data_IF_210745699977
#
_entry.id   IF_210745699977
#
_cell.length_a   1.000
_cell.length_b   1.000
_cell.length_c   1.000
_cell.angle_alpha   90.00
_cell.angle_beta   90.00
_cell.angle_gamma   90.00
#
_symmetry.space_group_name_H-M   'P 1'
#
loop_
_entity.id
_entity.type
_entity.pdbx_description
1 polymer ?
#
# COMPACT_ATOMS: atom_id res chain seq x y z
N UNK A 1 16.04 0.73 -10.07
CA UNK A 1 14.67 0.85 -10.40
C UNK A 1 14.08 0.15 -9.18
N UNK A 2 14.88 -0.28 -7.98
CA UNK A 2 14.62 -0.48 -6.55
C UNK A 2 14.84 0.85 -5.51
N UNK A 3 15.25 1.85 -5.76
CA UNK A 3 15.66 3.08 -5.00
C UNK A 3 14.48 3.84 -5.29
N UNK A 4 13.91 3.75 -6.71
CA UNK A 4 13.29 4.54 -7.50
C UNK A 4 11.39 4.00 -6.75
N UNK A 5 11.42 2.76 -7.13
CA UNK A 5 10.04 2.19 -6.88
C UNK A 5 10.08 2.23 -4.71
N UNK A 6 11.16 1.76 -4.39
CA UNK A 6 10.92 2.61 -3.09
C UNK A 6 10.59 3.38 -2.45
N UNK A 7 10.89 4.66 -3.13
CA UNK A 7 10.55 7.09 -3.28
C UNK A 7 8.98 6.69 -3.61
N UNK A 8 8.74 6.13 -4.59
CA UNK A 8 6.99 5.96 -5.33
C UNK A 8 6.57 5.86 -4.23
N UNK A 9 6.59 4.57 -4.09
CA UNK A 9 5.74 3.60 -2.74
C UNK A 9 5.89 4.31 -1.41
N UNK A 10 6.46 5.03 -1.03
CA UNK A 10 6.67 5.98 0.04
C UNK A 10 5.51 6.98 -0.21
N UNK A 11 5.98 7.61 -1.44
CA UNK A 11 4.88 8.90 -1.52
C UNK A 11 3.52 8.29 -1.83
N UNK A 12 3.14 7.10 -2.13
CA UNK A 12 1.86 6.52 -2.71
C UNK A 12 1.25 6.19 -1.20
N UNK A 13 1.77 5.95 -0.30
CA UNK A 13 1.61 5.36 0.97
C UNK A 13 0.57 6.89 1.84
N UNK A 14 1.45 7.86 1.91
CA UNK A 14 0.61 9.02 2.00
C UNK A 14 -0.28 9.23 2.38
N UNK A 15 -0.94 9.53 0.76
CA UNK A 15 -2.12 10.01 0.21
C UNK A 15 -3.33 8.87 0.96
N UNK A 16 -2.67 7.58 0.50
CA UNK A 16 -3.79 6.32 0.89
C UNK A 16 -3.95 6.44 2.65
N UNK A 17 -3.14 7.02 3.27
CA UNK A 17 -3.04 6.90 4.87
C UNK A 17 -3.69 7.94 4.99
N UNK A 18 -4.27 8.98 4.23
CA UNK A 18 -5.11 10.29 4.89
C UNK A 18 -6.55 9.99 4.55
N UNK A 19 -6.73 9.38 3.04
CA UNK A 19 -8.23 8.45 2.74
C UNK A 19 -8.42 7.57 3.89
N UNK A 20 -7.71 6.53 4.34
CA UNK A 20 -7.72 5.65 5.09
C UNK A 20 -8.25 6.31 6.53
N UNK A 21 -7.82 7.33 6.79
CA UNK A 21 -7.98 8.04 8.33
C UNK A 21 -9.68 8.77 7.93
N UNK A 22 -9.54 9.39 6.59
CA UNK A 22 -10.97 10.03 6.57
C UNK A 22 -11.82 9.11 6.73
N UNK A 23 -11.88 7.96 6.02
CA UNK A 23 -12.88 6.77 5.79
C UNK A 23 -13.25 6.19 7.27
N UNK A 24 -12.38 6.12 8.21
CA UNK A 24 -12.09 5.77 9.24
C UNK A 24 -12.68 6.81 10.59
N UNK A 25 -12.53 7.86 10.08
CA UNK A 25 -12.70 9.04 11.38
C UNK A 25 -14.77 8.94 10.86
N UNK A 26 -14.99 9.09 9.76
CA UNK A 26 -16.39 9.16 9.00
C UNK A 26 -16.90 7.87 9.90
N UNK A 27 -16.53 6.61 9.34
CA UNK A 27 -16.98 5.36 10.19
C UNK A 27 -17.22 5.30 11.72
N UNK A 28 -16.69 6.29 12.00
CA UNK A 28 -16.87 5.96 14.30
C UNK A 28 -17.70 7.84 13.91
N UNK A 29 -17.74 8.81 13.33
CA UNK A 29 -18.68 10.09 13.42
C UNK A 29 -19.86 9.66 13.03
N UNK A 30 -20.40 9.03 11.97
CA UNK A 30 -21.92 8.67 11.83
C UNK A 30 -22.28 7.40 12.02
N UNK A 31 -23.17 7.63 13.40
CA UNK A 31 -23.72 6.71 14.42
C UNK A 31 -24.70 6.02 13.30
N UNK A 32 -25.37 6.40 12.46
CA UNK A 32 -26.58 5.74 11.56
C UNK A 32 -26.43 6.21 10.41
N UNK A 33 -25.27 5.81 8.87
CA UNK A 33 -25.48 6.19 8.16
C UNK A 33 -26.26 5.90 7.03
N UNK A 34 -26.28 6.31 6.21
CA UNK A 34 -28.00 6.19 5.01
C UNK A 34 -26.65 4.63 4.34
N UNK A 35 -27.33 3.41 3.77
CA UNK A 35 -27.08 2.49 3.31
C UNK A 35 -26.37 3.00 2.35
N UNK A 36 -26.41 3.67 1.00
CA UNK A 36 -25.22 4.28 0.37
C UNK A 36 -24.11 4.91 0.54
N UNK A 37 -24.13 5.52 1.94
CA UNK A 37 -22.70 6.15 2.78
C UNK A 37 -21.74 4.66 2.79
N UNK A 38 -22.67 4.08 3.75
CA UNK A 38 -22.33 2.59 4.47
C UNK A 38 -21.42 2.05 3.45
N UNK A 39 -22.13 2.00 2.19
CA UNK A 39 -21.73 1.38 1.25
C UNK A 39 -20.28 1.77 0.46
N UNK A 40 -20.60 3.32 0.38
CA UNK A 40 -19.23 4.13 0.22
C UNK A 40 -18.00 4.28 0.95
N UNK A 41 -18.67 3.75 2.28
CA UNK A 41 -16.97 4.11 3.27
C UNK A 41 -16.14 2.32 2.83
N UNK A 42 -17.41 1.44 2.63
CA UNK A 42 -16.43 0.19 2.71
C UNK A 42 -15.76 -0.24 1.17
N UNK A 43 -16.48 0.66 0.33
CA UNK A 43 -15.92 0.74 -0.97
C UNK A 43 -13.93 1.02 -0.73
N UNK A 44 -14.15 2.33 -0.11
CA UNK A 44 -12.94 3.16 -0.04
C UNK A 44 -12.32 2.35 0.62
N UNK A 45 -12.28 1.56 2.19
CA UNK A 45 -11.42 0.76 2.23
C UNK A 45 -11.04 -0.05 1.87
N UNK A 46 -11.96 -0.89 1.30
CA UNK A 46 -11.49 -2.06 0.18
C UNK A 46 -10.22 -1.51 -1.13
N UNK A 47 -10.58 -0.67 -1.15
CA UNK A 47 -9.56 0.16 -2.51
C UNK A 47 -8.46 0.87 -2.11
N UNK A 48 -8.34 1.39 -0.77
CA UNK A 48 -7.18 1.40 -0.21
C UNK A 48 -6.64 0.58 -0.21
N UNK A 49 -6.92 -0.78 0.59
CA UNK A 49 -5.96 -1.98 1.12
C UNK A 49 -5.77 -3.04 -0.28
N UNK A 50 -6.79 -2.22 -1.34
CA UNK A 50 -5.85 -3.23 -2.63
C UNK A 50 -5.01 -2.17 -3.26
N UNK A 51 -4.62 -0.91 -3.11
CA UNK A 51 -3.53 0.08 -3.55
C UNK A 51 -2.46 -0.28 -2.50
N UNK A 52 -2.50 -0.31 -1.08
CA UNK A 52 -1.73 -0.92 -0.47
C UNK A 52 -1.03 -2.15 -1.02
N UNK A 53 -1.78 -3.39 -1.40
CA UNK A 53 -1.13 -4.28 -1.41
C UNK A 53 -0.48 -4.51 -2.96
N UNK A 54 -1.25 -3.60 -4.03
CA UNK A 54 -0.43 -3.83 -5.30
C UNK A 54 0.98 -2.64 -5.22
N UNK A 55 0.75 -1.61 -4.16
CA UNK A 55 2.51 -1.20 -4.01
C UNK A 55 3.34 -2.56 -3.38
N UNK A 56 2.42 -2.99 -2.66
CA UNK A 56 3.77 -4.35 -2.11
C UNK A 56 4.14 -4.73 -2.79
N UNK A 57 3.34 -6.15 -3.96
CA UNK A 57 3.74 -6.76 -4.86
C UNK A 57 5.07 -5.87 -6.01
N UNK A 58 4.88 -4.76 -6.31
CA UNK A 58 5.71 -3.81 -7.06
C UNK A 58 6.86 -3.67 -6.30
N UNK A 59 6.88 -3.30 -4.84
CA UNK A 59 8.55 -2.96 -4.21
C UNK A 59 8.46 -4.88 -3.88
N UNK A 60 8.37 -5.37 -4.07
CA UNK A 60 8.74 -6.88 -4.22
C UNK A 60 9.16 -7.24 -5.04
N UNK A 61 8.76 -6.95 -6.50
CA UNK A 61 9.41 -7.29 -7.49
C UNK A 61 10.45 -6.26 -7.94
N UNK A 62 10.98 -5.03 -7.57
CA UNK A 62 11.37 -4.17 -7.84
C UNK A 62 12.90 -4.65 -6.97
N UNK A 63 12.63 -5.16 -5.51
CA UNK A 63 14.17 -5.72 -4.99
C UNK A 63 14.66 -5.99 -5.33
N UNK A 64 16.52 -5.58 -5.43
CA UNK A 64 17.40 -6.60 -6.12
C UNK A 64 17.43 -7.49 -5.04
N UNK A 65 17.69 -8.61 -5.92
CA UNK A 65 18.30 -10.14 -5.56
C UNK A 65 19.62 -9.79 -4.70
N UNK A 66 19.51 -10.49 -3.70
CA UNK A 66 21.15 -10.11 -2.64
C UNK A 66 21.87 -10.97 -3.45
N UNK A 67 23.51 -10.46 -4.03
CA UNK A 67 24.15 -11.11 -4.45
C UNK A 67 24.44 -12.42 -3.48
N UNK A 68 24.62 -13.92 -4.20
CA UNK A 68 25.14 -14.62 -3.36
C UNK A 68 26.40 -14.57 -3.61
N UNK A 69 27.21 -14.89 -2.55
CA UNK A 69 28.72 -14.45 -2.47
C UNK A 69 28.96 -16.16 -2.65
N UNK A 70 29.11 -16.45 -4.26
CA UNK A 70 30.04 -18.08 -3.95
C UNK A 70 31.36 -18.11 -3.94
N UNK A 71 31.77 -18.82 -3.53
CA UNK A 71 33.02 -19.17 -3.52
C UNK A 71 34.04 -19.53 -4.69
N UNK A 72 34.13 -19.24 -5.31
CA UNK A 72 35.61 -19.97 -6.61
C UNK A 72 36.27 -20.36 -6.29
N UNK A 73 36.87 -21.47 -6.04
CA UNK A 73 38.25 -21.76 -6.58
C UNK A 73 39.24 -21.41 -7.48
N UNK A 74 39.60 -20.62 -7.72
CA UNK A 74 40.74 -20.33 -8.89
C UNK A 74 41.71 -21.50 -8.90
N UNK A 75 41.68 -22.06 -10.11
CA UNK A 75 43.24 -23.14 -9.70
C UNK A 75 44.23 -22.37 -10.39
#
# INVERSE_FOLDING_TARGET
>A
IGQLAGGVSHELRNPLGAIKNASYFLNIAIEQPQPEVKETLEILEKEVATSERIISSLLDFARPKLATMQNVHIN
#
